data_IF_170511633186
#
_entry.id   IF_170511633186
#
_cell.length_a   1.000
_cell.length_b   1.000
_cell.length_c   1.000
_cell.angle_alpha   90.00
_cell.angle_beta   90.00
_cell.angle_gamma   90.00
#
_symmetry.space_group_name_H-M   'P 1'
#
loop_
_entity.id
_entity.type
_entity.pdbx_description
1 polymer ?
#
# COMPACT_ATOMS: atom_id res chain seq x y z
N UNK A 1 -8.84 18.11 6.37
CA UNK A 1 -7.67 17.90 6.91
C UNK A 1 -7.11 17.87 5.75
N UNK A 2 -5.68 18.95 5.78
CA UNK A 2 -4.85 19.45 4.77
C UNK A 2 -3.96 17.81 3.82
N UNK A 3 -4.19 17.48 2.53
CA UNK A 3 -3.62 16.41 2.17
C UNK A 3 -2.28 16.48 2.17
N UNK A 4 -1.48 15.53 2.78
CA UNK A 4 -0.18 15.58 3.34
C UNK A 4 0.52 13.92 2.46
N UNK A 5 1.05 14.23 1.12
CA UNK A 5 1.87 13.63 -0.01
C UNK A 5 2.93 12.69 1.47
N UNK A 6 3.98 13.35 2.01
CA UNK A 6 5.02 12.56 2.67
C UNK A 6 4.18 11.87 3.33
N UNK A 7 3.27 12.23 4.11
CA UNK A 7 2.45 10.99 5.32
C UNK A 7 1.64 9.93 4.80
N UNK A 8 1.16 10.67 3.54
CA UNK A 8 0.27 9.17 2.85
C UNK A 8 0.88 8.27 2.37
N UNK A 9 2.07 9.05 1.81
CA UNK A 9 3.33 7.75 1.04
C UNK A 9 3.96 7.11 2.75
N UNK A 10 4.70 7.55 3.57
CA UNK A 10 4.86 6.50 4.22
C UNK A 10 4.12 5.48 4.92
N UNK A 11 2.91 5.81 5.31
CA UNK A 11 1.92 5.31 6.08
C UNK A 11 1.53 3.98 4.98
N UNK A 12 1.78 4.42 3.29
CA UNK A 12 1.38 3.52 2.44
C UNK A 12 2.76 2.42 1.75
N UNK A 13 3.64 2.85 2.45
CA UNK A 13 5.00 2.07 2.54
C UNK A 13 4.90 1.01 3.95
N UNK A 14 4.52 1.56 5.14
CA UNK A 14 4.51 0.88 6.37
C UNK A 14 3.70 -0.25 6.29
N UNK A 15 2.47 -0.17 5.39
CA UNK A 15 1.08 -1.01 5.03
C UNK A 15 1.73 -2.12 4.50
N UNK A 16 2.68 -1.70 3.10
CA UNK A 16 3.33 -2.83 2.64
C UNK A 16 4.19 -3.30 3.02
N UNK A 17 5.22 -2.68 4.43
CA UNK A 17 5.95 -3.52 4.60
C UNK A 17 5.58 -4.84 5.83
N UNK A 18 4.24 -4.49 6.81
CA UNK A 18 3.66 -5.20 7.52
C UNK A 18 2.94 -5.72 6.81
N UNK A 19 2.29 -6.00 5.71
CA UNK A 19 1.85 -7.24 4.47
C UNK A 19 2.83 -8.30 4.35
N UNK A 20 4.44 -7.50 3.74
CA UNK A 20 5.32 -8.84 3.28
C UNK A 20 5.86 -9.29 4.57
N UNK A 21 6.37 -8.37 5.63
CA UNK A 21 6.82 -8.81 6.92
C UNK A 21 6.06 -10.26 7.53
N UNK A 22 4.41 -10.05 7.93
CA UNK A 22 3.58 -10.85 8.15
C UNK A 22 3.62 -12.26 7.08
N UNK A 23 3.70 -11.94 6.13
CA UNK A 23 3.46 -12.94 4.89
C UNK A 23 5.02 -14.14 5.50
N UNK A 24 6.04 -13.23 5.52
CA UNK A 24 7.22 -14.05 5.66
C UNK A 24 7.62 -14.50 7.27
N UNK A 25 6.66 -13.91 8.30
CA UNK A 25 6.46 -14.61 9.45
C UNK A 25 5.79 -15.86 9.73
N UNK A 26 4.42 -16.28 8.64
CA UNK A 26 3.53 -16.99 9.22
C UNK A 26 4.43 -18.22 8.28
N UNK A 27 5.26 -18.26 7.22
CA UNK A 27 6.07 -19.59 6.46
C UNK A 27 4.45 -19.89 5.75
N UNK A 28 3.69 -19.21 5.00
CA UNK A 28 2.25 -19.59 4.65
C UNK A 28 2.81 -20.14 3.08
N UNK A 29 3.76 -18.98 2.51
CA UNK A 29 4.26 -18.98 1.18
C UNK A 29 6.14 -19.12 1.01
N UNK A 30 6.27 -19.62 -0.13
CA UNK A 30 8.48 -19.14 -0.21
C UNK A 30 8.38 -17.81 -0.06
N UNK A 31 9.78 -17.48 0.01
CA UNK A 31 10.00 -15.53 0.40
C UNK A 31 10.20 -15.64 -1.09
N UNK A 32 10.81 -16.19 -1.98
CA UNK A 32 10.84 -15.86 -3.31
C UNK A 32 9.48 -15.42 -4.00
N UNK A 33 8.96 -16.49 -4.04
CA UNK A 33 7.34 -15.74 -4.24
C UNK A 33 6.28 -14.36 -3.90
N UNK A 34 6.57 -14.63 -2.11
CA UNK A 34 6.11 -13.05 -2.04
C UNK A 34 7.27 -12.01 -2.40
N UNK A 35 8.29 -11.88 -2.60
CA UNK A 35 9.24 -10.98 -2.87
C UNK A 35 9.40 -10.70 -4.51
N UNK A 36 8.76 -11.43 -5.41
CA UNK A 36 8.88 -11.52 -6.60
C UNK A 36 7.71 -11.67 -7.35
N UNK A 37 6.65 -12.16 -6.39
CA UNK A 37 5.60 -11.85 -7.00
C UNK A 37 4.51 -10.69 -6.39
N UNK A 38 4.04 -11.31 -5.13
CA UNK A 38 3.36 -10.16 -4.54
C UNK A 38 3.31 -8.74 -3.63
N UNK A 39 4.38 -9.39 -3.30
CA UNK A 39 5.36 -7.45 -2.95
C UNK A 39 5.12 -6.69 -4.42
N UNK A 40 5.37 -7.19 -5.30
CA UNK A 40 5.37 -6.12 -7.21
C UNK A 40 4.29 -5.93 -7.44
N UNK A 41 3.03 -6.42 -6.92
CA UNK A 41 2.03 -6.90 -7.02
C UNK A 41 1.17 -5.80 -6.02
N UNK A 42 1.03 -6.26 -4.76
CA UNK A 42 1.12 -5.33 -3.44
C UNK A 42 1.22 -4.13 -4.24
N UNK A 43 2.40 -3.42 -4.04
CA UNK A 43 2.75 -2.15 -4.97
C UNK A 43 2.06 -1.34 -5.82
N UNK A 44 2.45 -2.04 -6.61
CA UNK A 44 1.12 -1.41 -7.92
C UNK A 44 -0.24 -1.68 -8.07
N UNK A 45 -1.01 -2.37 -7.16
CA UNK A 45 -2.44 -2.22 -7.03
C UNK A 45 -2.64 -1.37 -5.83
N UNK A 46 -1.78 -1.66 -4.80
CA UNK A 46 -2.13 -0.43 -3.83
C UNK A 46 -1.60 1.61 -3.94
N UNK A 47 -0.75 1.32 -4.89
CA UNK A 47 -0.39 2.43 -5.50
C UNK A 47 -1.87 2.97 -6.32
N UNK A 48 -2.15 1.98 -7.33
CA UNK A 48 -3.16 2.29 -7.87
C UNK A 48 -4.63 3.20 -7.02
N UNK A 49 -4.93 2.20 -6.42
CA UNK A 49 -5.88 2.44 -4.91
C UNK A 49 -5.87 3.65 -4.34
N UNK A 50 -4.29 4.02 -3.97
CA UNK A 50 -4.70 5.16 -2.97
C UNK A 50 -4.63 6.61 -3.97
N UNK A 51 -3.85 6.46 -5.33
CA UNK A 51 -4.33 7.60 -6.22
C UNK A 51 -6.17 7.92 -6.30
N UNK A 52 -6.59 6.82 -6.48
CA UNK A 52 -8.01 7.03 -7.10
C UNK A 52 -8.86 7.23 -5.51
N UNK A 53 -8.30 6.86 -4.36
CA UNK A 53 -9.16 6.94 -2.66
C UNK A 53 -8.81 9.00 -2.63
N UNK A 54 -7.60 9.23 -2.96
CA UNK A 54 -6.82 10.65 -2.66
C UNK A 54 -7.84 11.34 -3.17
N UNK A 55 -8.26 11.06 -4.78
CA UNK A 55 -9.09 12.03 -5.80
C UNK A 55 -10.43 12.22 -4.92
N UNK A 56 -11.11 10.27 -4.65
CA UNK A 56 -12.04 10.57 -4.04
C UNK A 56 -12.37 11.26 -2.66
N UNK A 57 -11.30 11.10 -2.23
CA UNK A 57 -11.35 12.43 -0.45
C UNK A 57 -11.57 13.38 -0.76
N UNK A 58 -10.43 14.27 -2.19
CA UNK A 58 -10.10 15.54 -1.90
C UNK A 58 -12.07 16.05 -2.53
N UNK A 59 -12.66 15.18 -3.76
CA UNK A 59 -13.67 15.53 -4.16
C UNK A 59 -14.93 15.42 -3.29
N UNK A 60 -14.91 14.88 -2.32
CA UNK A 60 -15.67 14.89 -0.81
C UNK A 60 -15.22 15.92 0.23
N UNK A 61 -14.32 16.27 0.14
CA UNK A 61 -13.90 17.25 1.26
C UNK A 61 -14.46 18.71 0.34
N UNK A 62 -14.58 18.94 -0.85
CA UNK A 62 -15.09 20.34 -1.43
C UNK A 62 -16.18 20.24 -2.10
N UNK A 63 -17.11 19.06 -1.80
CA UNK A 63 -18.42 19.17 -2.39
C UNK A 63 -19.10 18.56 -0.99
#
# INVERSE_FOLDING_TARGET
MEFDLPKTVAAFLVVIALGVGGMIASDMMATDTILMMVAPSMVLFGAIMLAIGVQYGEHRATN
#
